data_IF_984068907449
#
_entry.id   IF_984068907449
#
_cell.length_a   1.000
_cell.length_b   1.000
_cell.length_c   1.000
_cell.angle_alpha   90.00
_cell.angle_beta   90.00
_cell.angle_gamma   90.00
#
_symmetry.space_group_name_H-M   'P 1'
#
loop_
_entity.id
_entity.type
_entity.pdbx_description
1 polymer ?
#
# COMPACT_ATOMS: atom_id res chain seq x y z
N UNK A 1 -2.17 -25.31 -12.85
CA UNK A 1 -1.74 -26.41 -12.59
C UNK A 1 -1.87 -26.63 -10.91
N UNK A 2 -2.76 -27.73 -11.08
CA UNK A 2 -3.18 -28.57 -10.17
C UNK A 2 -2.29 -29.43 -9.40
N UNK A 3 -2.56 -29.94 -8.01
CA UNK A 3 -1.78 -30.68 -6.95
C UNK A 3 -2.38 -31.36 -5.86
N UNK A 4 -2.24 -32.35 -5.90
CA UNK A 4 -2.90 -33.40 -4.88
C UNK A 4 -1.88 -34.10 -3.16
N UNK A 5 -2.57 -32.98 -2.31
CA UNK A 5 -1.46 -32.99 -1.41
C UNK A 5 -1.83 -34.48 -0.46
N UNK A 6 -0.96 -35.03 -0.69
CA UNK A 6 -0.28 -36.64 0.46
C UNK A 6 -2.34 -37.39 0.40
N UNK A 7 -2.03 -38.39 0.00
CA UNK A 7 -2.76 -39.32 0.37
C UNK A 7 -2.77 -40.80 0.70
N UNK A 8 -1.15 -41.21 0.72
CA UNK A 8 -0.35 -41.93 0.85
C UNK A 8 0.80 -41.58 1.88
N UNK A 9 0.97 -42.48 2.86
CA UNK A 9 1.86 -42.49 4.46
C UNK A 9 3.46 -42.23 3.47
N UNK A 10 3.91 -43.09 2.38
CA UNK A 10 4.97 -43.54 1.86
C UNK A 10 5.41 -42.60 0.40
N UNK A 11 4.64 -41.69 0.32
CA UNK A 11 4.30 -41.35 -1.46
C UNK A 11 6.00 -39.78 -1.02
N UNK A 12 6.44 -39.61 -2.03
CA UNK A 12 7.94 -39.07 -1.88
C UNK A 12 7.11 -37.59 -2.15
N UNK A 13 7.13 -36.57 -1.20
CA UNK A 13 7.16 -34.85 -1.51
C UNK A 13 8.00 -34.43 -2.68
N UNK A 14 7.40 -33.93 -3.59
CA UNK A 14 8.34 -32.84 -4.66
C UNK A 14 7.50 -31.44 -4.03
N UNK A 15 9.59 -30.87 -3.79
CA UNK A 15 9.19 -29.52 -2.91
C UNK A 15 8.91 -28.70 -4.41
N UNK A 16 8.07 -27.58 -5.29
CA UNK A 16 8.42 -26.86 -6.05
C UNK A 16 8.26 -25.41 -5.92
N UNK A 17 8.85 -24.47 -6.33
CA UNK A 17 8.93 -22.99 -5.85
C UNK A 17 8.38 -22.43 -7.15
N UNK A 18 7.62 -21.47 -6.22
CA UNK A 18 6.66 -20.33 -7.46
C UNK A 18 7.07 -18.76 -6.27
N UNK A 19 7.50 -18.34 -7.83
CA UNK A 19 7.36 -16.79 -7.45
C UNK A 19 6.01 -15.98 -7.85
N UNK A 20 5.71 -15.65 -6.96
CA UNK A 20 4.21 -14.76 -7.10
C UNK A 20 5.06 -13.23 -7.30
N UNK A 21 4.08 -12.60 -8.42
CA UNK A 21 3.97 -11.25 -8.46
C UNK A 21 2.93 -10.46 -8.26
N UNK A 22 3.06 -9.16 -7.74
CA UNK A 22 1.88 -8.48 -7.29
C UNK A 22 0.87 -8.70 -8.45
N UNK A 23 -0.68 -8.80 -7.62
CA UNK A 23 -1.72 -9.03 -7.99
C UNK A 23 -1.67 -10.98 -8.75
N UNK A 24 -1.13 -11.57 -8.28
CA UNK A 24 -0.94 -12.94 -8.40
C UNK A 24 -1.85 -13.68 -7.51
N UNK A 25 -2.91 -14.45 -7.79
CA UNK A 25 -3.59 -14.98 -6.81
C UNK A 25 -2.97 -16.71 -6.66
N UNK A 26 -3.11 -17.59 -5.25
CA UNK A 26 -2.44 -18.85 -5.33
C UNK A 26 -4.43 -19.15 -4.70
N UNK A 27 -4.98 -20.34 -5.49
CA UNK A 27 -6.33 -21.04 -4.66
C UNK A 27 -6.41 -22.63 -4.87
N UNK A 28 -6.14 -22.59 -3.73
CA UNK A 28 -6.00 -24.17 -3.01
C UNK A 28 -7.94 -24.61 -2.61
N UNK A 29 -8.26 -25.63 -2.66
CA UNK A 29 -9.12 -26.05 -2.97
C UNK A 29 -9.56 -27.99 -2.50
N UNK A 30 -10.19 -28.60 -1.97
CA UNK A 30 -10.23 -29.85 -1.84
C UNK A 30 -11.61 -30.45 -3.10
N UNK A 31 -10.90 -32.00 -3.34
CA UNK A 31 -11.21 -32.46 -4.35
C UNK A 31 -12.83 -32.09 -4.18
N UNK A 32 -13.58 -32.28 -3.68
CA UNK A 32 -15.12 -31.80 -3.34
C UNK A 32 -15.38 -30.48 -3.97
N UNK A 33 -14.74 -29.95 -4.55
CA UNK A 33 -15.11 -28.60 -5.24
C UNK A 33 -14.90 -29.10 -6.90
N UNK A 34 -14.33 -29.90 -7.48
CA UNK A 34 -14.35 -30.36 -8.58
C UNK A 34 -15.09 -31.83 -8.84
N UNK A 35 -15.56 -32.82 -8.19
CA UNK A 35 -15.83 -33.84 -7.87
C UNK A 35 -17.52 -33.53 -7.33
N UNK A 36 -17.63 -32.39 -7.46
CA UNK A 36 -19.16 -31.81 -7.13
C UNK A 36 -20.33 -32.04 -7.94
N UNK A 37 -21.14 -32.99 -8.27
CA UNK A 37 -22.18 -32.98 -9.29
C UNK A 37 -23.26 -32.42 -9.59
N UNK A 38 -24.11 -32.45 -10.72
CA UNK A 38 -25.28 -31.52 -10.89
C UNK A 38 -26.56 -32.73 -10.77
N UNK A 39 -27.59 -32.67 -11.04
CA UNK A 39 -28.87 -33.23 -11.30
C UNK A 39 -28.77 -34.51 -12.24
N UNK A 40 -27.90 -34.38 -12.89
CA UNK A 40 -27.67 -35.39 -13.86
C UNK A 40 -26.27 -36.40 -14.07
N UNK A 41 -25.81 -36.06 -12.57
CA UNK A 41 -24.58 -36.69 -11.91
C UNK A 41 -23.28 -36.30 -12.86
N UNK A 42 -23.49 -35.29 -13.51
CA UNK A 42 -22.52 -34.81 -14.25
C UNK A 42 -20.98 -33.99 -13.44
N UNK A 43 -19.88 -34.14 -13.19
CA UNK A 43 -18.93 -33.08 -11.86
C UNK A 43 -18.85 -31.61 -13.14
N UNK A 44 -18.47 -31.13 -11.75
CA UNK A 44 -18.01 -29.98 -12.04
C UNK A 44 -16.78 -29.72 -13.00
N UNK A 45 -15.53 -30.53 -12.36
CA UNK A 45 -14.52 -30.37 -13.05
C UNK A 45 -13.44 -29.25 -13.00
N UNK A 46 -12.26 -29.67 -13.42
CA UNK A 46 -11.37 -28.49 -13.11
C UNK A 46 -11.51 -27.38 -13.86
N UNK A 47 -12.28 -27.74 -15.46
CA UNK A 47 -12.33 -26.35 -16.40
C UNK A 47 -13.19 -25.52 -15.84
N UNK A 48 -14.21 -26.08 -15.58
CA UNK A 48 -15.62 -24.69 -15.16
C UNK A 48 -14.68 -24.21 -13.88
N UNK A 49 -13.94 -24.75 -13.22
CA UNK A 49 -13.23 -24.23 -11.92
C UNK A 49 -12.54 -22.91 -12.59
N UNK A 50 -11.54 -23.24 -13.29
CA UNK A 50 -10.57 -22.60 -14.07
C UNK A 50 -11.35 -21.23 -14.76
N UNK A 51 -12.54 -21.99 -15.68
CA UNK A 51 -13.46 -20.31 -15.94
C UNK A 51 -13.64 -19.30 -14.90
N UNK A 52 -14.74 -20.02 -14.40
CA UNK A 52 -15.12 -19.27 -12.94
C UNK A 52 -13.84 -18.15 -12.26
N UNK A 53 -12.72 -18.64 -12.00
CA UNK A 53 -11.25 -18.32 -11.59
C UNK A 53 -10.90 -16.82 -12.23
N UNK A 54 -11.26 -16.77 -13.79
CA UNK A 54 -10.74 -16.23 -15.02
C UNK A 54 -11.58 -15.30 -15.56
N UNK A 55 -13.04 -15.28 -14.95
CA UNK A 55 -14.01 -14.77 -15.82
C UNK A 55 -13.73 -12.95 -15.78
N UNK A 56 -13.29 -13.08 -14.39
CA UNK A 56 -13.28 -11.37 -14.45
C UNK A 56 -11.97 -11.19 -13.16
N UNK A 57 -11.03 -9.85 -13.42
CA UNK A 57 -9.97 -9.73 -12.32
C UNK A 57 -10.73 -9.80 -10.96
N UNK A 58 -10.30 -10.53 -10.12
CA UNK A 58 -10.65 -9.94 -8.65
C UNK A 58 -9.78 -9.56 -8.23
N UNK A 59 -10.10 -8.53 -6.94
CA UNK A 59 -9.23 -8.29 -6.50
C UNK A 59 -8.45 -8.28 -5.09
N UNK A 60 -9.59 -9.07 -4.48
CA UNK A 60 -9.94 -9.70 -3.27
C UNK A 60 -9.85 -11.32 -3.08
N UNK A 61 -8.55 -11.69 -1.82
CA UNK A 61 -9.16 -13.15 -1.60
C UNK A 61 -10.90 -13.73 -1.30
N UNK A 62 -11.32 -12.96 -1.03
CA UNK A 62 -12.44 -13.02 -0.73
C UNK A 62 -13.46 -13.26 -1.74
N UNK A 63 -13.17 -12.62 -3.15
CA UNK A 63 -14.07 -12.27 -4.00
C UNK A 63 -13.95 -13.71 -5.19
N UNK A 64 -12.52 -14.14 -4.74
CA UNK A 64 -12.51 -15.39 -5.61
C UNK A 64 -13.14 -16.39 -4.92
N UNK A 65 -12.97 -16.39 -3.59
CA UNK A 65 -14.19 -17.52 -3.03
C UNK A 65 -15.35 -16.97 -3.32
N UNK A 66 -15.60 -16.07 -3.04
CA UNK A 66 -17.49 -16.21 -3.85
C UNK A 66 -17.83 -16.44 -4.95
N UNK A 67 -16.84 -16.13 -5.83
CA UNK A 67 -16.78 -16.45 -7.34
C UNK A 67 -17.16 -17.45 -7.41
N UNK A 68 -16.45 -18.57 -6.95
CA UNK A 68 -16.22 -19.86 -7.63
C UNK A 68 -17.13 -20.90 -6.44
N UNK A 69 -17.47 -20.20 -5.40
CA UNK A 69 -18.61 -21.17 -4.51
C UNK A 69 -19.98 -20.79 -5.25
N UNK A 70 -20.19 -19.64 -6.14
CA UNK A 70 -21.26 -19.00 -6.64
C UNK A 70 -21.70 -20.02 -7.60
N UNK A 71 -20.87 -20.14 -8.04
CA UNK A 71 -20.73 -20.94 -10.00
C UNK A 71 -20.52 -22.79 -9.43
N UNK A 72 -20.30 -22.73 -8.31
CA UNK A 72 -20.45 -24.45 -8.20
C UNK A 72 -21.73 -24.23 -7.87
N UNK A 73 -22.25 -23.68 -6.50
CA UNK A 73 -23.51 -23.82 -6.17
C UNK A 73 -24.71 -23.83 -7.41
N UNK A 74 -24.40 -22.74 -8.25
CA UNK A 74 -25.24 -22.58 -9.40
C UNK A 74 -24.80 -24.03 -10.37
N UNK A 75 -24.46 -25.09 -10.67
CA UNK A 75 -23.74 -25.59 -10.87
C UNK A 75 -24.91 -26.97 -10.14
N UNK A 76 -24.36 -27.32 -8.99
CA UNK A 76 -24.73 -28.17 -8.54
C UNK A 76 -26.43 -28.30 -8.24
N UNK A 77 -26.92 -27.10 -8.05
CA UNK A 77 -28.30 -26.67 -8.06
C UNK A 77 -29.19 -27.44 -7.03
N UNK A 78 -29.70 -28.45 -6.99
CA UNK A 78 -30.17 -29.10 -5.64
C UNK A 78 -29.80 -30.73 -5.59
N UNK A 79 -28.34 -30.89 -5.91
CA UNK A 79 -28.00 -32.07 -6.15
C UNK A 79 -27.78 -32.24 -4.56
N UNK A 80 -26.94 -33.60 -4.15
CA UNK A 80 -26.93 -34.04 -2.62
C UNK A 80 -25.19 -33.26 -2.80
N UNK A 81 -24.70 -32.63 -1.81
CA UNK A 81 -22.87 -32.65 -1.36
C UNK A 81 -22.65 -34.29 -1.16
N UNK A 82 -21.54 -34.65 -2.61
CA UNK A 82 -20.84 -35.65 -1.97
C UNK A 82 -19.61 -35.81 -1.14
N UNK A 83 -19.07 -34.51 -1.46
CA UNK A 83 -17.88 -34.90 -0.25
C UNK A 83 -17.35 -33.11 0.56
N UNK A 84 -16.80 -32.88 1.31
CA UNK A 84 -16.45 -31.46 2.18
C UNK A 84 -16.01 -30.70 1.05
N UNK A 85 -16.53 -29.41 0.82
CA UNK A 85 -15.98 -28.47 -0.07
C UNK A 85 -14.95 -27.28 0.85
N UNK A 86 -13.65 -27.54 0.62
CA UNK A 86 -12.86 -26.00 1.20
C UNK A 86 -11.98 -25.78 0.20
N UNK A 87 -11.87 -24.43 0.13
CA UNK A 87 -11.40 -23.54 -0.61
C UNK A 87 -10.81 -22.07 0.08
N UNK A 88 -9.43 -21.87 -0.17
CA UNK A 88 -8.26 -21.02 0.25
C UNK A 88 -7.71 -20.15 -0.82
N UNK A 89 -8.35 -18.98 -1.07
CA UNK A 89 -7.50 -18.04 -1.82
C UNK A 89 -6.45 -17.19 -1.32
N UNK A 90 -5.51 -17.18 -1.25
CA UNK A 90 -4.41 -16.07 -1.17
C UNK A 90 -4.20 -15.16 -2.45
N UNK A 91 -4.09 -13.80 -1.56
CA UNK A 91 -3.84 -12.42 -3.16
C UNK A 91 -2.29 -12.02 -2.91
N UNK A 92 -1.51 -12.02 -4.05
CA UNK A 92 0.02 -11.58 -3.60
C UNK A 92 -0.07 -9.83 -3.70
N UNK A 93 -0.34 -9.09 -2.97
CA UNK A 93 -0.39 -7.55 -2.86
C UNK A 93 1.16 -7.11 -3.28
N UNK A 94 2.25 -7.73 -3.01
CA UNK A 94 3.56 -7.37 -3.02
C UNK A 94 3.67 -7.09 -1.96
N UNK A 95 5.27 -6.94 -1.83
CA UNK A 95 6.11 -6.38 -0.75
C UNK A 95 5.84 -5.02 -0.11
N UNK A 96 5.96 -4.46 1.24
CA UNK A 96 5.97 -3.15 1.61
C UNK A 96 7.36 -2.49 0.94
N UNK A 97 7.33 -1.49 0.04
CA UNK A 97 7.76 -1.16 -0.37
C UNK A 97 8.56 0.08 0.57
N UNK A 98 10.31 0.34 0.62
CA UNK A 98 11.15 0.66 1.16
C UNK A 98 11.97 1.72 0.67
N UNK A 99 11.90 2.72 0.71
CA UNK A 99 12.75 4.04 0.27
C UNK A 99 13.66 4.82 1.40
N UNK A 100 14.85 5.19 0.60
CA UNK A 100 15.21 6.55 0.91
C UNK A 100 16.50 7.59 0.48
N UNK A 101 16.67 8.98 0.57
CA UNK A 101 17.11 9.99 -0.02
C UNK A 101 17.48 10.94 1.02
N UNK A 102 19.09 10.88 1.01
CA UNK A 102 19.49 11.82 2.32
C UNK A 102 20.44 12.77 1.08
N UNK A 103 19.86 13.95 1.28
CA UNK A 103 20.83 15.23 0.75
C UNK A 103 21.14 16.15 1.85
N UNK A 104 21.74 16.96 1.81
CA UNK A 104 22.51 18.46 2.18
C UNK A 104 21.19 19.00 2.53
N UNK A 105 20.92 19.97 3.89
CA UNK A 105 20.01 20.86 3.53
C UNK A 105 19.76 22.13 3.12
N UNK A 106 20.32 22.07 1.88
CA UNK A 106 20.48 23.46 1.07
C UNK A 106 19.49 23.50 0.18
N UNK A 107 18.79 24.85 -0.29
CA UNK A 107 17.93 24.88 -1.73
C UNK A 107 17.98 24.02 -2.59
N UNK A 108 19.39 24.61 -3.38
CA UNK A 108 20.14 23.92 -4.59
C UNK A 108 19.99 22.19 -4.85
N UNK A 109 19.68 21.76 -3.03
CA UNK A 109 19.97 20.38 -3.38
C UNK A 109 18.37 19.58 -3.22
N UNK A 110 17.65 19.69 -3.27
CA UNK A 110 16.46 19.58 -2.99
C UNK A 110 15.47 18.97 -4.44
N UNK A 111 15.26 19.75 -5.53
CA UNK A 111 15.37 18.93 -6.59
C UNK A 111 15.59 17.22 -6.69
N UNK A 112 16.55 16.70 -6.21
CA UNK A 112 16.20 15.08 -6.41
C UNK A 112 15.26 14.86 -4.92
N UNK A 113 15.25 15.50 -3.73
CA UNK A 113 14.01 15.14 -3.04
C UNK A 113 12.99 14.67 -3.55
N UNK A 114 12.31 16.28 -4.39
CA UNK A 114 11.04 16.32 -5.02
C UNK A 114 10.86 15.24 -6.28
N UNK A 115 11.79 14.81 -7.28
CA UNK A 115 11.74 13.89 -8.33
C UNK A 115 12.02 12.63 -7.57
N UNK A 116 12.65 12.44 -6.39
CA UNK A 116 12.23 11.12 -5.62
C UNK A 116 10.64 10.76 -4.91
N UNK A 117 10.65 11.84 -4.58
CA UNK A 117 9.01 11.69 -3.87
C UNK A 117 7.90 11.65 -5.25
N UNK A 118 8.07 12.22 -6.08
CA UNK A 118 6.94 12.49 -7.57
C UNK A 118 6.84 10.74 -7.71
N UNK A 119 8.12 10.16 -8.13
CA UNK A 119 8.61 8.70 -8.73
C UNK A 119 8.08 7.61 -7.79
N UNK A 120 8.47 7.84 -6.43
CA UNK A 120 8.02 6.59 -5.77
C UNK A 120 6.33 6.86 -5.30
N UNK A 121 5.82 7.81 -5.27
CA UNK A 121 3.86 8.20 -5.57
C UNK A 121 3.15 7.50 -6.87
N UNK A 122 3.95 8.11 -7.85
CA UNK A 122 3.98 7.61 -8.66
C UNK A 122 3.95 6.05 -9.41
N UNK A 123 4.96 5.13 -9.21
CA UNK A 123 5.34 4.09 -9.49
C UNK A 123 4.48 3.02 -8.15
N UNK A 124 4.04 3.76 -7.09
CA UNK A 124 3.03 2.95 -6.40
C UNK A 124 1.43 3.41 -7.04
N UNK A 125 1.30 3.86 -7.68
CA UNK A 125 -0.01 4.02 -8.39
C UNK A 125 -1.14 4.89 -8.06
N UNK A 126 -0.55 6.08 -7.48
CA UNK A 126 -1.15 7.24 -6.70
C UNK A 126 -1.75 8.25 -8.11
N UNK A 127 -2.75 8.80 -8.03
CA UNK A 127 -3.38 9.52 -9.08
C UNK A 127 -2.61 10.76 -9.15
N UNK A 128 -2.58 11.72 -9.69
CA UNK A 128 -2.15 12.98 -10.50
C UNK A 128 -2.34 14.28 -8.71
N UNK A 129 -3.13 14.12 -8.94
CA UNK A 129 -3.78 15.04 -7.10
C UNK A 129 -2.96 14.65 -6.19
N UNK A 130 -2.68 13.93 -5.67
CA UNK A 130 -1.98 12.99 -4.32
C UNK A 130 -0.57 13.09 -4.79
N UNK A 131 -0.10 13.19 -5.87
CA UNK A 131 1.24 12.98 -5.88
C UNK A 131 1.50 14.56 -6.22
N UNK A 132 0.52 15.83 -6.62
CA UNK A 132 0.96 16.98 -6.63
C UNK A 132 0.74 17.52 -4.78
N UNK A 133 -0.68 16.95 -4.60
CA UNK A 133 -0.11 17.32 -2.84
C UNK A 133 0.88 16.55 -2.11
N UNK A 134 1.38 16.04 -2.48
CA UNK A 134 2.52 15.48 -1.77
C UNK A 134 4.12 15.98 -2.44
N UNK A 135 4.16 16.83 -3.40
CA UNK A 135 5.04 17.66 -3.71
C UNK A 135 5.05 18.80 -3.00
N UNK A 136 3.65 19.14 -3.08
CA UNK A 136 3.44 20.95 -2.41
C UNK A 136 4.17 20.49 -0.51
N UNK A 137 3.46 19.71 -0.05
CA UNK A 137 4.10 19.07 1.33
C UNK A 137 5.22 19.29 1.26
N UNK A 138 5.88 18.53 0.35
CA UNK A 138 7.37 18.17 0.64
C UNK A 138 8.42 19.70 0.75
N UNK A 139 7.77 20.61 -0.58
CA UNK A 139 8.29 21.77 -0.61
C UNK A 139 8.07 22.76 0.50
N UNK A 140 7.31 22.73 1.39
CA UNK A 140 6.87 23.42 2.49
C UNK A 140 7.16 22.85 3.21
N UNK A 141 8.15 21.92 3.61
CA UNK A 141 8.46 20.57 5.16
C UNK A 141 10.07 21.14 4.89
N UNK A 142 10.74 20.69 3.34
CA UNK A 142 12.05 20.93 2.98
C UNK A 142 12.82 22.04 2.98
N UNK A 143 11.94 23.06 2.47
CA UNK A 143 11.97 24.94 2.86
C UNK A 143 12.28 25.52 3.85
N UNK A 144 10.98 24.62 4.88
CA UNK A 144 11.60 24.75 6.43
C UNK A 144 12.27 24.20 7.43
N UNK A 145 12.74 23.03 6.36
CA UNK A 145 14.37 22.89 6.78
C UNK A 145 15.62 23.64 6.96
N UNK A 146 15.12 23.47 5.31
CA UNK A 146 16.46 24.67 5.01
C UNK A 146 16.65 25.89 5.92
N UNK A 147 15.76 26.84 5.62
CA UNK A 147 16.06 27.75 6.18
C UNK A 147 15.82 28.08 7.79
N UNK A 148 15.10 27.11 8.56
CA UNK A 148 14.87 26.74 10.28
C UNK A 148 15.46 25.98 11.18
N UNK A 149 15.96 25.05 10.20
CA UNK A 149 16.31 23.82 11.33
C UNK A 149 17.84 23.64 11.50
N UNK A 150 18.78 24.35 10.61
CA UNK A 150 20.26 24.77 10.78
C UNK A 150 20.49 26.35 11.23
N UNK A 151 20.82 27.24 12.11
CA UNK A 151 20.96 28.16 11.97
C UNK A 151 22.50 28.89 12.24
N UNK A 152 22.96 27.98 12.38
CA UNK A 152 24.45 27.81 12.52
C UNK A 152 25.35 27.44 11.70
N UNK A 153 24.78 26.22 11.06
CA UNK A 153 25.57 25.23 10.05
C UNK A 153 24.96 24.73 9.41
N UNK A 154 25.09 23.60 7.88
CA UNK A 154 24.12 23.00 6.98
C UNK A 154 24.37 21.54 7.88
N UNK A 155 22.66 21.53 7.61
CA UNK A 155 22.36 20.04 8.00
C UNK A 155 22.35 18.89 6.91
N UNK A 156 21.53 17.78 7.24
CA UNK A 156 21.25 16.85 6.17
C UNK A 156 19.59 16.81 6.70
N UNK A 157 18.97 16.22 5.42
CA UNK A 157 17.81 15.81 5.34
C UNK A 157 17.45 14.56 4.53
N UNK A 158 16.87 13.47 5.60
CA UNK A 158 16.79 12.10 4.82
C UNK A 158 15.34 12.14 4.72
N UNK A 159 14.59 11.44 3.31
CA UNK A 159 13.35 11.29 3.39
C UNK A 159 13.55 9.80 3.52
N UNK A 160 12.19 9.38 4.00
CA UNK A 160 12.26 7.76 4.02
C UNK A 160 10.62 7.95 3.25
N UNK A 161 10.50 6.90 2.74
CA UNK A 161 9.23 6.63 1.95
C UNK A 161 8.97 5.26 2.71
N UNK A 162 7.61 5.27 2.71
CA UNK A 162 7.05 3.59 2.51
C UNK A 162 6.03 3.48 2.06
N UNK A 163 5.44 1.96 1.58
CA UNK A 163 4.06 1.77 1.15
C UNK A 163 3.35 0.95 1.10
N UNK A 164 2.73 0.33 1.53
CA UNK A 164 2.45 -0.60 2.07
C UNK A 164 0.77 -1.01 1.29
N UNK A 165 1.43 -2.43 0.40
CA UNK A 165 0.23 -2.73 -1.00
C UNK A 165 -0.90 -3.11 -0.16
N UNK A 166 -1.32 -3.37 1.08
CA UNK A 166 -2.27 -4.18 1.36
C UNK A 166 -3.12 -2.91 2.36
N UNK A 167 -2.40 -2.35 2.63
CA UNK A 167 -3.14 -1.20 3.66
C UNK A 167 -3.82 0.16 2.76
N UNK A 168 -2.77 0.17 1.52
CA UNK A 168 -2.76 1.24 0.79
C UNK A 168 -2.33 2.32 0.91
N UNK A 169 -1.36 2.05 2.17
CA UNK A 169 -1.13 3.49 2.91
C UNK A 169 0.55 4.05 2.84
N UNK A 170 1.21 4.74 2.03
CA UNK A 170 1.89 5.60 2.03
C UNK A 170 2.42 6.67 3.39
N UNK A 171 3.68 6.42 3.63
CA UNK A 171 4.42 7.44 4.70
C UNK A 171 5.59 7.93 4.11
N UNK A 172 5.73 8.75 4.48
CA UNK A 172 6.84 10.06 4.16
C UNK A 172 7.29 10.20 5.66
N UNK A 173 8.47 9.98 5.76
CA UNK A 173 9.24 10.84 7.30
C UNK A 173 10.11 11.61 6.37
N UNK A 174 10.33 12.12 7.27
CA UNK A 174 11.14 13.98 7.06
C UNK A 174 11.78 13.81 8.36
N UNK A 175 13.40 13.62 7.68
CA UNK A 175 14.40 13.47 9.46
C UNK A 175 15.47 14.54 9.38
N UNK A 176 15.70 15.33 10.23
CA UNK A 176 16.50 16.53 9.66
C UNK A 176 17.13 16.11 11.58
N UNK A 177 18.09 16.79 11.97
CA UNK A 177 18.90 17.03 13.09
C UNK A 177 18.86 18.43 14.14
N UNK A 178 18.24 19.28 13.13
CA UNK A 178 18.60 20.04 13.40
C UNK A 178 18.04 21.07 14.93
N UNK A 179 17.51 22.21 14.91
CA UNK A 179 17.26 22.80 16.34
C UNK A 179 15.55 22.01 16.50
N UNK A 180 15.22 21.69 17.71
CA UNK A 180 13.50 20.78 17.70
C UNK A 180 12.32 21.53 17.24
N UNK A 181 11.77 21.39 16.36
CA UNK A 181 10.24 22.16 15.75
C UNK A 181 9.02 21.48 15.67
N UNK A 182 8.31 21.35 16.30
CA UNK A 182 7.19 20.72 16.03
C UNK A 182 5.95 21.22 15.26
N UNK A 183 5.77 21.05 14.00
CA UNK A 183 4.83 21.91 13.49
C UNK A 183 3.57 21.59 13.02
N UNK A 184 2.98 20.77 14.30
CA UNK A 184 1.51 20.39 14.44
C UNK A 184 1.42 21.42 15.72
N UNK A 185 1.86 22.43 16.53
CA UNK A 185 2.27 23.44 17.21
C UNK A 185 1.98 24.29 16.69
N UNK A 186 1.88 24.65 15.56
CA UNK A 186 1.69 25.92 14.65
C UNK A 186 0.34 26.44 14.62
N UNK A 187 0.07 27.57 14.87
CA UNK A 187 -1.11 28.12 14.88
C UNK A 187 -1.86 28.22 13.60
N UNK A 188 -3.46 28.03 13.13
CA UNK A 188 -3.85 27.98 11.87
C UNK A 188 -3.43 29.51 11.62
N UNK A 189 -3.15 29.67 10.39
CA UNK A 189 -3.74 31.10 10.20
C UNK A 189 -5.00 31.55 9.72
N UNK A 190 -4.59 33.09 10.10
CA UNK A 190 -6.35 33.80 9.98
C UNK A 190 -6.27 33.80 8.36
N UNK A 191 -7.19 33.52 7.73
CA UNK A 191 -7.66 33.24 6.34
C UNK A 191 -8.44 34.50 6.06
N UNK A 192 -9.37 35.53 6.83
CA UNK A 192 -10.19 36.06 6.62
C UNK A 192 -9.28 38.10 6.39
N UNK A 193 -8.10 37.92 7.39
CA UNK A 193 -7.40 38.95 7.32
C UNK A 193 -5.81 39.05 6.36
N UNK A 194 -5.98 39.21 5.54
CA UNK A 194 -4.81 38.88 4.54
C UNK A 194 -3.65 39.65 4.81
N UNK A 195 -3.93 40.96 5.48
CA UNK A 195 -2.60 42.09 5.97
C UNK A 195 -1.69 41.53 7.19
N UNK A 196 -2.73 40.66 8.15
CA UNK A 196 -2.42 39.97 9.05
C UNK A 196 -1.39 38.90 9.21
N UNK A 197 -1.28 37.53 8.25
CA UNK A 197 -1.01 37.19 7.71
C UNK A 197 0.90 37.24 8.17
N UNK A 198 1.12 36.53 9.07
CA UNK A 198 2.17 36.07 9.79
C UNK A 198 3.33 35.52 8.64
N UNK A 199 4.30 35.64 7.94
CA UNK A 199 4.97 34.98 6.93
C UNK A 199 5.40 33.35 7.33
N UNK A 200 5.07 32.24 7.14
CA UNK A 200 5.12 30.95 7.47
C UNK A 200 4.23 29.89 7.73
N UNK A 201 2.94 30.71 8.14
CA UNK A 201 1.93 29.83 8.49
C UNK A 201 0.81 29.11 7.77
N UNK A 202 0.84 29.64 6.32
CA UNK A 202 -0.05 28.93 5.30
C UNK A 202 0.69 27.44 5.12
N UNK A 203 2.03 27.41 4.61
CA UNK A 203 2.52 25.61 4.45
C UNK A 203 1.98 24.59 5.34
N UNK A 204 2.25 24.64 6.63
CA UNK A 204 2.04 24.08 7.57
C UNK A 204 0.36 23.51 7.53
N UNK A 205 -0.72 24.40 7.71
CA UNK A 205 -1.68 24.46 6.83
C UNK A 205 -2.27 23.33 6.01
N UNK A 206 -1.39 23.60 4.67
CA UNK A 206 -1.54 22.86 3.64
C UNK A 206 -1.11 21.36 4.24
N UNK A 207 -0.33 21.26 4.55
CA UNK A 207 0.73 19.88 5.28
C UNK A 207 -0.72 19.44 5.86
N UNK A 208 -1.01 20.22 7.01
CA UNK A 208 -2.20 19.32 8.14
C UNK A 208 -3.20 19.05 6.78
N UNK A 209 -4.02 20.00 5.91
CA UNK A 209 -4.84 19.31 5.03
C UNK A 209 -5.00 18.26 3.87
N UNK A 210 -3.77 18.07 3.30
CA UNK A 210 -3.29 17.26 2.20
C UNK A 210 -3.28 15.58 3.08
N UNK A 211 -2.48 15.91 4.10
CA UNK A 211 -2.22 14.52 4.73
C UNK A 211 -3.76 14.15 5.44
N UNK A 212 -3.50 12.67 5.12
CA UNK A 212 -4.73 11.69 5.86
C UNK A 212 -4.13 11.43 7.46
N UNK A 213 -2.91 11.52 7.68
CA UNK A 213 -2.49 11.69 9.28
C UNK A 213 -1.01 12.43 9.20
N UNK A 214 -1.10 13.07 10.52
CA UNK A 214 0.57 13.70 10.53
C UNK A 214 0.89 13.36 12.22
N UNK A 215 2.37 12.86 12.01
CA UNK A 215 2.83 13.24 13.11
C UNK A 215 4.09 13.35 13.22
N UNK A 216 4.54 14.13 14.55
CA UNK A 216 5.51 14.51 14.74
C UNK A 216 6.63 13.69 16.30
N UNK A 217 7.96 13.43 16.20
CA UNK A 217 8.49 13.11 17.30
C UNK A 217 9.67 13.32 16.97
N UNK A 218 10.62 13.64 18.46
CA UNK A 218 11.82 14.32 18.79
C UNK A 218 12.70 13.17 19.25
N UNK A 219 13.26 12.62 18.86
CA UNK A 219 14.65 11.77 19.73
C UNK A 219 15.41 11.17 18.89
N UNK A 220 16.65 10.95 19.99
CA UNK A 220 18.01 10.94 19.25
C UNK A 220 18.85 11.67 19.06
N UNK A 221 18.31 13.16 19.24
CA UNK A 221 18.44 14.42 18.42
C UNK A 221 17.89 14.46 17.13
N UNK A 222 16.77 13.98 16.95
CA UNK A 222 16.59 14.23 15.37
C UNK A 222 14.93 14.93 15.31
N UNK A 223 14.52 15.31 14.53
CA UNK A 223 12.86 15.37 14.65
C UNK A 223 12.62 14.51 13.22
N UNK A 224 11.21 14.35 13.60
CA UNK A 224 11.05 12.98 13.02
C UNK A 224 9.34 13.48 12.64
N UNK A 225 9.31 13.90 11.04
CA UNK A 225 7.91 14.66 10.88
C UNK A 225 6.98 13.41 9.67
N UNK A 226 6.44 12.55 10.17
CA UNK A 226 5.85 11.40 9.41
C UNK A 226 4.06 11.86 9.13
N UNK A 227 4.50 11.54 7.73
CA UNK A 227 3.10 11.95 6.97
C UNK A 227 2.63 10.76 6.14
N UNK A 228 1.11 10.75 6.18
CA UNK A 228 0.39 9.13 5.68
C UNK A 228 -0.49 9.89 4.64
N UNK A 229 -0.06 9.35 3.56
CA UNK A 229 -1.37 9.30 2.13
C UNK A 229 -1.99 8.32 2.35
N UNK A 230 -3.29 7.52 1.71
CA UNK A 230 -3.98 6.84 1.36
C UNK A 230 -4.37 6.78 0.06
N UNK A 231 -4.05 5.73 -0.88
CA UNK A 231 -4.56 5.41 -2.18
C UNK A 231 -6.02 5.31 -2.12
N UNK A 232 -6.59 6.48 -3.28
CA UNK A 232 -7.44 6.10 -3.32
C UNK A 232 -8.00 5.60 -4.44
#
# INVERSE_FOLDING_TARGET
>A
MSYTVASEEDAPYHGKRLTLKQGDALFLYTDGVTEAVNTDDALFGEEKLKNALNAERAETAGEICARAGAELSAYAQNAAQSDDITMLAVVYHGGVVREKITVDAELAKLEPVFAFIEAQFTQCGFDKDAVMEMGIIADEICSNIVFYAYPEETGKLTVQFTFNPVTEEAALVFIDNGVPFNPLNAPAPNLDNPEERREGGLGIFLVKRYSDCLQYEYTKKQNMLKIIKKRK
#
